data_IF_915107473007
#
_entry.id   IF_915107473007
#
_cell.length_a   1.000
_cell.length_b   1.000
_cell.length_c   1.000
_cell.angle_alpha   90.00
_cell.angle_beta   90.00
_cell.angle_gamma   90.00
#
_symmetry.space_group_name_H-M   'P 1'
#
loop_
_entity.id
_entity.type
_entity.pdbx_description
1 polymer ?
#
# COMPACT_ATOMS: atom_id res chain seq x y z
N UNK A 1 22.13 19.26 -0.49
CA UNK A 1 22.02 17.80 -1.04
C UNK A 1 22.07 17.73 -2.70
N UNK A 2 23.02 17.55 -3.19
CA UNK A 2 23.44 17.15 -4.39
C UNK A 2 22.15 16.44 -5.22
N UNK A 3 21.90 15.06 -4.74
CA UNK A 3 21.02 14.24 -5.15
C UNK A 3 20.26 13.62 -4.10
N UNK A 4 18.71 13.44 -3.98
CA UNK A 4 18.13 13.41 -3.02
C UNK A 4 17.58 11.86 -3.95
N UNK A 5 17.55 10.69 -3.43
CA UNK A 5 16.39 9.65 -3.85
C UNK A 5 15.24 9.04 -2.84
N UNK A 6 14.23 9.39 -3.29
CA UNK A 6 12.98 8.50 -2.08
C UNK A 6 12.49 7.49 -2.91
N UNK A 7 12.66 6.46 -2.28
CA UNK A 7 11.72 5.40 -2.64
C UNK A 7 10.79 4.54 -1.68
N UNK A 8 9.53 3.84 -2.36
CA UNK A 8 8.50 3.40 -1.66
C UNK A 8 7.52 4.66 -1.79
N UNK A 9 7.93 5.81 -2.23
CA UNK A 9 7.30 7.34 -2.19
C UNK A 9 5.98 7.37 -2.73
N UNK A 10 4.96 6.44 -2.99
CA UNK A 10 3.60 5.92 -2.66
C UNK A 10 3.41 6.17 -1.22
N UNK A 11 3.91 5.79 -0.43
CA UNK A 11 3.73 5.77 1.23
C UNK A 11 3.93 6.91 1.96
N UNK A 12 4.65 7.65 1.49
CA UNK A 12 5.68 8.91 2.40
C UNK A 12 4.79 9.90 1.78
N UNK A 13 4.04 10.79 3.06
CA UNK A 13 3.48 12.02 2.45
C UNK A 13 4.49 12.96 2.31
N UNK A 14 4.26 13.84 1.42
CA UNK A 14 4.99 15.20 1.10
C UNK A 14 5.14 16.13 2.55
N UNK A 15 4.27 16.21 3.35
CA UNK A 15 4.81 16.67 4.43
C UNK A 15 5.69 16.20 5.15
N UNK A 16 6.23 15.03 5.21
CA UNK A 16 7.62 14.39 5.62
C UNK A 16 8.79 14.41 4.54
N UNK A 17 8.37 14.34 3.26
CA UNK A 17 9.38 14.54 2.39
C UNK A 17 9.78 16.05 2.21
N UNK A 18 8.88 17.35 2.18
CA UNK A 18 9.12 18.11 1.63
C UNK A 18 10.44 19.09 2.09
N UNK A 19 10.74 19.24 3.26
CA UNK A 19 12.02 19.95 3.65
C UNK A 19 13.29 19.49 3.44
N UNK A 20 13.15 17.90 2.74
CA UNK A 20 14.58 17.45 2.22
C UNK A 20 14.55 17.72 0.60
N UNK A 21 13.64 18.15 -0.07
CA UNK A 21 13.20 18.19 -1.59
C UNK A 21 13.47 19.04 -1.90
N UNK A 22 13.27 20.44 -0.84
CA UNK A 22 13.52 21.81 -1.13
C UNK A 22 15.07 21.73 -0.30
N UNK A 23 15.68 21.22 -0.10
CA UNK A 23 17.44 21.11 -0.11
C UNK A 23 17.85 20.53 -1.18
N UNK A 24 17.52 20.27 -1.97
CA UNK A 24 18.12 18.98 -2.46
C UNK A 24 18.23 19.48 -4.41
N UNK A 25 18.88 19.80 -5.03
CA UNK A 25 19.65 20.09 -5.99
C UNK A 25 19.17 19.21 -7.44
N UNK A 26 18.76 17.97 -7.42
CA UNK A 26 18.18 17.38 -7.66
C UNK A 26 17.61 16.22 -7.11
N UNK A 27 16.45 15.47 -7.74
CA UNK A 27 15.42 14.65 -6.57
C UNK A 27 14.83 13.42 -7.72
N UNK A 28 15.43 12.35 -7.15
CA UNK A 28 15.01 11.15 -7.69
C UNK A 28 13.82 10.16 -7.00
N UNK A 29 12.65 9.98 -7.84
CA UNK A 29 11.65 9.47 -6.73
C UNK A 29 11.34 8.26 -7.71
N UNK A 30 11.29 6.80 -6.79
CA UNK A 30 10.54 5.33 -6.82
C UNK A 30 9.64 5.23 -6.15
N UNK A 31 8.65 4.90 -6.63
CA UNK A 31 7.07 4.27 -6.01
C UNK A 31 6.61 4.16 -6.82
N UNK A 32 5.48 3.09 -6.41
CA UNK A 32 4.37 2.83 -7.55
C UNK A 32 2.81 3.14 -7.09
N UNK A 33 2.14 3.57 -7.75
CA UNK A 33 0.49 4.20 -7.48
C UNK A 33 -0.34 3.61 -7.43
N UNK A 34 -0.65 1.72 -7.64
CA UNK A 34 -1.25 0.65 -7.42
C UNK A 34 -1.04 -0.24 -5.97
N UNK A 35 0.57 0.00 -5.81
CA UNK A 35 0.17 -0.35 -4.14
C UNK A 35 0.11 0.66 -2.85
N UNK A 36 0.18 0.13 -1.79
CA UNK A 36 -0.23 0.74 -1.10
C UNK A 36 -0.11 2.16 -0.60
N UNK A 37 -0.86 2.99 -0.67
CA UNK A 37 -0.92 4.44 -0.20
C UNK A 37 -0.34 5.13 0.81
N UNK A 38 0.27 6.02 1.39
CA UNK A 38 0.56 6.77 2.88
C UNK A 38 -0.96 6.68 3.73
N UNK A 39 -1.12 5.80 4.60
CA UNK A 39 -2.07 6.02 5.40
C UNK A 39 -1.48 7.12 6.07
N UNK A 40 -2.62 7.77 6.65
CA UNK A 40 -2.23 9.43 6.98
C UNK A 40 -2.78 9.27 8.46
N UNK A 41 -1.76 9.28 9.05
CA UNK A 41 -1.58 9.11 10.79
C UNK A 41 -1.95 10.52 11.24
N UNK A 42 -2.12 11.41 10.72
CA UNK A 42 -3.09 12.63 11.32
C UNK A 42 -4.74 13.36 11.30
N UNK A 43 -5.06 12.67 11.68
CA UNK A 43 -6.75 13.28 11.79
C UNK A 43 -6.55 14.65 12.33
N UNK A 44 -6.44 15.68 11.17
CA UNK A 44 -6.05 17.04 11.17
C UNK A 44 -7.64 17.43 10.78
N UNK A 45 -8.07 18.31 11.68
CA UNK A 45 -9.30 18.60 11.34
C UNK A 45 -9.74 19.35 9.93
N UNK A 46 -10.12 19.19 9.57
CA UNK A 46 -10.47 19.90 7.94
C UNK A 46 -10.92 21.15 7.86
N UNK A 47 -11.28 22.01 8.89
CA UNK A 47 -11.55 23.25 9.44
C UNK A 47 -10.12 24.47 9.15
N UNK A 48 -8.98 23.73 9.84
CA UNK A 48 -7.96 23.92 9.70
C UNK A 48 -7.07 23.90 8.49
N UNK A 49 -7.50 23.01 7.73
CA UNK A 49 -6.68 22.59 6.63
C UNK A 49 -7.37 23.57 5.30
N UNK A 50 -8.39 23.97 5.66
CA UNK A 50 -9.03 25.15 4.11
C UNK A 50 -8.76 26.07 4.69
N UNK A 51 -8.85 27.06 5.95
CA UNK A 51 -8.44 28.49 6.00
C UNK A 51 -7.22 28.05 5.40
N UNK A 52 -6.05 27.50 6.40
CA UNK A 52 -4.96 27.23 6.03
C UNK A 52 -4.72 27.23 4.48
N UNK A 53 -5.19 26.35 3.82
CA UNK A 53 -5.26 26.50 2.51
C UNK A 53 -5.53 27.65 1.06
N UNK A 54 -6.37 28.35 1.93
CA UNK A 54 -6.92 29.80 1.27
C UNK A 54 -5.85 31.02 1.84
N UNK A 55 -5.13 30.83 2.73
CA UNK A 55 -4.36 31.59 3.39
C UNK A 55 -3.09 31.81 2.39
N UNK A 56 -2.69 30.69 1.70
CA UNK A 56 -1.23 29.57 1.39
C UNK A 56 -1.78 29.99 -0.22
N UNK A 57 -2.80 30.20 -0.55
CA UNK A 57 -3.31 30.44 -1.93
C UNK A 57 -3.11 31.93 -2.35
N UNK A 58 -3.66 32.73 -0.87
CA UNK A 58 -3.76 34.16 -1.50
C UNK A 58 -2.21 34.77 -1.48
N UNK A 59 -1.35 34.37 -0.35
CA UNK A 59 0.04 34.97 -0.16
C UNK A 59 0.33 34.72 -1.81
N UNK A 60 0.39 33.08 -2.01
CA UNK A 60 0.93 32.69 -3.18
C UNK A 60 0.10 33.55 -4.49
N UNK A 61 -1.03 34.01 -4.42
CA UNK A 61 -1.31 34.61 -5.80
C UNK A 61 -0.44 36.37 -5.69
N UNK A 62 -0.17 36.83 -4.12
CA UNK A 62 0.64 38.00 -4.15
C UNK A 62 2.13 38.35 -4.84
N UNK A 63 2.74 36.96 -3.65
CA UNK A 63 3.74 36.68 -4.03
C UNK A 63 4.40 36.86 -6.00
N UNK A 64 3.73 36.02 -6.31
CA UNK A 64 3.65 35.47 -7.68
C UNK A 64 2.79 36.90 -8.82
N UNK A 65 2.62 37.86 -8.24
CA UNK A 65 1.44 38.26 -8.72
C UNK A 65 0.43 37.72 -9.88
N UNK A 66 -0.06 37.28 -9.65
CA UNK A 66 -0.99 36.34 -10.21
C UNK A 66 -2.70 36.39 -9.77
N UNK A 67 -3.56 36.34 -10.89
CA UNK A 67 -4.53 36.57 -9.65
C UNK A 67 -5.30 35.06 -10.35
N UNK A 68 -5.50 34.34 -8.73
CA UNK A 68 -6.09 33.60 -8.75
C UNK A 68 -8.07 33.96 -8.36
N UNK A 69 -8.71 33.37 -9.41
CA UNK A 69 -10.09 34.01 -9.22
C UNK A 69 -11.01 33.19 -8.32
N UNK A 70 -11.84 34.61 -7.41
CA UNK A 70 -12.23 33.77 -6.36
C UNK A 70 -13.39 33.07 -6.52
N UNK A 71 -13.66 32.43 -7.65
CA UNK A 71 -14.22 31.10 -7.93
C UNK A 71 -13.07 29.70 -8.20
N UNK A 72 -12.23 30.06 -8.12
CA UNK A 72 -11.50 29.08 -8.23
C UNK A 72 -10.91 28.94 -6.74
N UNK A 73 -10.90 30.17 -5.88
CA UNK A 73 -10.34 30.01 -4.62
C UNK A 73 -11.51 29.38 -3.92
N UNK A 74 -12.68 29.66 -4.39
CA UNK A 74 -13.67 28.87 -3.99
C UNK A 74 -14.11 27.21 -3.67
N UNK A 75 -13.42 26.88 -4.98
CA UNK A 75 -13.57 25.15 -5.66
C UNK A 75 -12.54 24.84 -4.91
N UNK A 76 -11.55 25.12 -5.03
CA UNK A 76 -10.54 24.62 -3.85
C UNK A 76 -10.93 24.66 -2.46
N UNK A 77 -11.54 25.44 -1.73
CA UNK A 77 -11.49 25.50 -0.61
C UNK A 77 -13.15 24.37 -0.29
N UNK A 78 -14.22 24.07 -1.15
CA UNK A 78 -15.10 23.89 -1.33
C UNK A 78 -14.97 22.26 -1.46
N UNK A 79 -13.72 21.59 -2.36
CA UNK A 79 -13.01 20.61 -2.29
C UNK A 79 -12.41 19.60 -1.38
N UNK A 80 -11.42 20.68 -0.70
CA UNK A 80 -10.31 20.46 0.36
C UNK A 80 -11.50 20.22 1.47
N UNK A 81 -12.90 21.06 2.05
CA UNK A 81 -14.01 20.69 2.73
C UNK A 81 -15.01 19.35 2.52
N UNK A 82 -14.54 18.87 1.41
CA UNK A 82 -15.70 17.87 0.99
C UNK A 82 -15.16 16.76 1.12
N UNK A 83 -13.47 16.62 0.97
CA UNK A 83 -12.81 15.22 1.04
C UNK A 83 -13.03 14.98 2.40
N UNK A 84 -13.02 15.59 3.31
CA UNK A 84 -13.46 15.31 4.82
C UNK A 84 -14.70 14.50 5.52
N UNK A 85 -15.57 14.88 4.46
CA UNK A 85 -16.94 14.28 5.07
C UNK A 85 -16.82 13.03 4.54
N UNK A 86 -16.43 12.54 3.21
CA UNK A 86 -16.43 11.21 2.34
C UNK A 86 -15.02 10.31 3.60
N UNK A 87 -15.70 9.60 4.14
CA UNK A 87 -14.71 8.29 4.81
C UNK A 87 -15.21 7.70 3.52
N UNK A 88 -13.95 7.07 2.58
CA UNK A 88 -13.99 6.40 1.14
C UNK A 88 -15.01 6.68 0.41
N UNK A 89 -14.21 7.28 -0.84
CA UNK A 89 -13.70 6.72 -1.91
C UNK A 89 -12.81 7.95 -3.03
N UNK A 90 -11.62 7.36 -3.32
CA UNK A 90 -10.68 7.47 -4.16
C UNK A 90 -11.37 8.37 -5.87
N UNK A 91 -12.22 9.14 -5.25
CA UNK A 91 -12.91 9.70 -6.82
C UNK A 91 -11.17 9.98 -7.48
N UNK A 92 -11.01 9.51 -8.53
CA UNK A 92 -10.25 9.60 -9.91
C UNK A 92 -11.04 10.67 -10.31
N UNK A 93 -10.96 11.76 -10.08
CA UNK A 93 -11.27 13.31 -10.45
C UNK A 93 -9.77 13.85 -11.21
N UNK A 94 -9.80 13.00 -12.06
CA UNK A 94 -8.92 13.73 -13.63
C UNK A 94 -9.02 14.90 -13.82
N UNK A 95 -8.96 15.95 -13.13
CA UNK A 95 -9.35 17.40 -13.34
C UNK A 95 -8.21 17.58 -14.87
N UNK A 96 -8.66 17.61 -15.78
CA UNK A 96 -7.88 18.11 -16.64
C UNK A 96 -7.53 19.86 -16.63
N UNK A 97 -6.64 19.92 -16.58
CA UNK A 97 -6.19 21.47 -15.83
C UNK A 97 -5.95 22.67 -16.99
N UNK A 98 -7.01 23.32 -16.74
CA UNK A 98 -7.14 24.41 -17.71
C UNK A 98 -5.86 25.67 -17.22
N UNK A 99 -5.28 25.40 -16.11
CA UNK A 99 -4.30 26.28 -15.51
C UNK A 99 -3.66 25.62 -14.45
N UNK A 100 -2.30 25.42 -14.75
CA UNK A 100 -1.23 24.54 -14.20
C UNK A 100 -1.06 24.93 -12.84
N UNK A 101 -1.46 26.16 -12.57
CA UNK A 101 -1.13 26.66 -10.70
C UNK A 101 -2.51 25.85 -10.00
N UNK A 102 -3.72 25.62 -10.62
CA UNK A 102 -4.77 25.28 -9.85
C UNK A 102 -3.98 23.61 -9.60
N UNK A 103 -3.87 22.80 -10.31
CA UNK A 103 -3.36 21.55 -10.13
C UNK A 103 -2.46 21.03 -9.68
N UNK A 104 -1.12 21.94 -9.35
CA UNK A 104 0.06 22.23 -7.99
C UNK A 104 -0.80 22.39 -6.77
N UNK A 105 -1.76 23.81 -6.83
CA UNK A 105 -1.84 24.00 -5.53
C UNK A 105 -2.90 22.37 -4.69
N UNK A 106 -3.81 21.64 -5.60
CA UNK A 106 -4.81 20.41 -5.36
C UNK A 106 -3.95 19.33 -5.35
N UNK A 107 -2.64 19.34 -5.73
CA UNK A 107 -1.78 18.19 -5.33
C UNK A 107 -0.89 18.56 -3.87
N UNK A 108 -0.66 19.79 -3.55
CA UNK A 108 0.03 19.85 -2.14
C UNK A 108 -0.86 20.08 -1.09
N UNK A 109 -1.23 18.69 -0.71
CA UNK A 109 -2.21 18.48 0.30
C UNK A 109 -1.40 17.03 1.23
N UNK A 110 -1.76 17.82 2.60
CA UNK A 110 -1.07 16.25 3.50
C UNK A 110 -1.40 15.13 3.31
N UNK A 111 -2.55 15.09 2.91
CA UNK A 111 -2.88 13.52 2.28
C UNK A 111 -1.98 12.81 1.23
N UNK A 112 -1.34 13.58 0.33
CA UNK A 112 -1.10 13.61 -0.66
C UNK A 112 0.41 12.96 -0.85
N UNK A 113 0.66 11.68 -0.85
CA UNK A 113 1.88 11.51 -1.64
C UNK A 113 3.11 11.72 -1.87
N UNK A 114 4.49 11.59 -1.85
CA UNK A 114 5.18 12.21 -2.43
C UNK A 114 5.42 12.07 -3.61
N UNK A 115 5.08 11.21 -4.01
CA UNK A 115 4.95 9.87 -5.52
C UNK A 115 3.92 11.30 -6.40
N UNK A 116 2.51 11.36 -5.53
CA UNK A 116 1.72 12.04 -6.74
C UNK A 116 1.86 13.47 -6.78
N UNK A 117 2.66 13.79 -5.68
CA UNK A 117 2.91 15.01 -5.95
C UNK A 117 4.11 15.43 -6.68
N UNK A 118 5.02 14.19 -6.98
CA UNK A 118 6.17 14.38 -7.77
C UNK A 118 5.61 14.03 -9.25
N UNK A 119 5.00 13.56 -9.49
CA UNK A 119 4.46 13.13 -10.84
C UNK A 119 3.81 14.74 -11.33
N UNK A 120 2.83 15.30 -10.64
CA UNK A 120 2.61 16.82 -11.08
C UNK A 120 4.00 17.82 -11.48
N UNK A 121 4.99 17.24 -10.82
CA UNK A 121 6.00 18.37 -11.22
C UNK A 121 7.04 18.10 -11.85
N UNK A 122 7.26 17.34 -12.06
CA UNK A 122 8.48 16.07 -12.40
C UNK A 122 8.71 16.80 -14.05
N UNK A 123 9.68 16.87 -14.28
CA UNK A 123 10.41 17.02 -15.66
C UNK A 123 11.11 16.06 -16.24
N UNK A 124 10.97 14.65 -15.67
CA UNK A 124 10.91 13.93 -16.69
C UNK A 124 10.29 11.94 -15.84
N UNK A 125 9.62 11.41 -16.30
CA UNK A 125 8.82 10.74 -15.53
C UNK A 125 9.25 9.27 -16.95
N UNK A 126 9.31 7.73 -16.15
CA UNK A 126 9.62 7.04 -16.70
C UNK A 126 9.08 5.89 -16.17
N UNK A 127 8.45 4.96 -16.73
CA UNK A 127 7.58 3.63 -16.29
C UNK A 127 8.39 2.45 -15.90
N UNK A 128 8.89 1.80 -14.95
CA UNK A 128 9.26 0.38 -15.04
C UNK A 128 8.51 -0.61 -15.37
N UNK A 129 8.85 -1.31 -16.53
CA UNK A 129 7.66 -2.29 -16.61
C UNK A 129 8.30 -3.95 -16.62
N UNK A 130 9.39 -3.87 -16.49
CA UNK A 130 9.77 -5.07 -16.07
C UNK A 130 9.77 -5.91 -14.58
N UNK A 131 9.48 -7.24 -14.58
CA UNK A 131 9.25 -7.88 -13.22
C UNK A 131 9.55 -8.98 -12.92
N UNK A 132 10.95 -8.97 -11.92
CA UNK A 132 11.56 -10.40 -11.94
C UNK A 132 11.15 -10.86 -10.48
N UNK A 133 10.74 -10.32 -9.72
CA UNK A 133 10.18 -10.89 -8.43
C UNK A 133 9.91 -12.23 -8.05
N UNK A 134 8.22 -11.42 -9.06
CA UNK A 134 7.21 -12.91 -8.67
C UNK A 134 7.04 -13.99 -10.02
N UNK A 135 6.78 -15.60 -9.75
CA UNK A 135 6.33 -15.99 -10.44
C UNK A 135 5.15 -15.70 -11.57
N UNK A 136 4.92 -15.78 -12.69
CA UNK A 136 3.76 -15.25 -13.61
C UNK A 136 2.34 -15.40 -13.15
N UNK A 137 2.19 -16.37 -12.16
CA UNK A 137 1.43 -16.94 -12.11
C UNK A 137 0.36 -15.99 -10.26
N UNK A 138 1.76 -15.50 -9.53
CA UNK A 138 1.57 -14.77 -8.06
C UNK A 138 0.94 -13.66 -8.61
N UNK A 139 2.25 -12.89 -9.70
CA UNK A 139 1.79 -11.16 -10.40
C UNK A 139 0.17 -11.26 -11.28
N UNK A 140 0.22 -12.28 -11.50
CA UNK A 140 -0.87 -12.22 -13.12
C UNK A 140 -1.82 -11.49 -12.24
N UNK A 141 -2.53 -11.90 -11.11
CA UNK A 141 -3.77 -11.23 -10.94
C UNK A 141 -3.55 -9.74 -10.78
N UNK A 142 -2.98 -9.11 -10.14
CA UNK A 142 -2.37 -7.43 -10.03
C UNK A 142 -2.02 -6.90 -11.51
N UNK A 143 -1.20 -7.61 -12.41
CA UNK A 143 -1.02 -7.73 -13.85
C UNK A 143 -2.37 -7.52 -14.78
N UNK A 144 -2.81 -8.05 -14.47
CA UNK A 144 -4.44 -8.21 -15.40
C UNK A 144 -5.76 -7.12 -15.06
N UNK A 145 -5.64 -6.84 -13.37
CA UNK A 145 -6.46 -5.92 -12.75
C UNK A 145 -6.03 -4.57 -12.57
N UNK A 146 -4.81 -4.53 -12.20
CA UNK A 146 -4.27 -3.00 -11.96
C UNK A 146 -3.24 -2.07 -12.86
N UNK A 147 -2.42 -2.83 -13.23
CA UNK A 147 -1.36 -2.71 -14.74
C UNK A 147 -1.85 -2.34 -15.78
N UNK A 148 -2.59 -3.50 -16.63
CA UNK A 148 -2.99 -3.72 -17.80
C UNK A 148 -4.03 -2.99 -18.10
N UNK A 149 -5.05 -2.17 -16.80
CA UNK A 149 -6.01 -1.30 -17.15
C UNK A 149 -5.82 0.01 -17.16
N UNK A 150 -4.34 -0.07 -16.85
CA UNK A 150 -3.60 1.58 -16.41
C UNK A 150 -2.81 1.56 -17.88
N UNK A 151 -2.86 0.88 -18.69
CA UNK A 151 -1.97 0.64 -20.06
C UNK A 151 -0.27 0.40 -19.73
N UNK A 152 -0.25 -0.24 -18.06
CA UNK A 152 1.26 -0.37 -17.76
C UNK A 152 1.88 -1.73 -17.73
N UNK A 153 0.86 -2.72 -18.25
CA UNK A 153 1.43 -3.71 -18.64
C UNK A 153 2.37 -4.86 -18.09
N UNK A 154 3.07 -5.74 -17.37
CA UNK A 154 4.17 -5.75 -16.79
C UNK A 154 4.33 -6.88 -17.46
N UNK A 155 5.86 -6.53 -18.08
CA UNK A 155 6.67 -7.74 -18.30
C UNK A 155 7.27 -8.97 -17.55
N UNK A 156 6.86 -9.97 -17.42
CA UNK A 156 7.55 -11.02 -16.51
C UNK A 156 8.47 -11.33 -16.43
N UNK A 157 9.58 -11.31 -16.45
CA UNK A 157 11.07 -12.20 -17.05
C UNK A 157 11.21 -13.23 -15.97
N UNK A 158 10.37 -13.69 -14.70
CA UNK A 158 10.80 -14.67 -14.23
C UNK A 158 10.10 -16.06 -15.06
N UNK A 159 11.02 -16.99 -15.05
CA UNK A 159 10.58 -18.34 -15.58
C UNK A 159 10.12 -18.85 -14.26
N UNK A 160 9.11 -19.72 -14.48
CA UNK A 160 7.91 -20.75 -13.29
C UNK A 160 9.51 -21.77 -13.77
N UNK A 161 10.22 -22.65 -12.63
CA UNK A 161 10.96 -23.59 -12.73
C UNK A 161 10.45 -24.70 -11.93
N UNK A 162 8.93 -24.53 -11.23
CA UNK A 162 8.47 -25.39 -10.75
C UNK A 162 6.94 -25.61 -10.99
N UNK A 163 6.13 -27.10 -10.57
CA UNK A 163 4.43 -27.00 -10.82
C UNK A 163 3.92 -26.13 -10.12
N UNK A 164 3.04 -25.47 -11.03
CA UNK A 164 1.63 -24.60 -10.52
C UNK A 164 1.17 -24.83 -9.26
N UNK A 165 1.32 -25.70 -8.98
CA UNK A 165 0.72 -26.39 -6.96
C UNK A 165 1.78 -26.14 -6.42
N UNK A 166 2.74 -25.80 -6.89
CA UNK A 166 4.20 -25.22 -5.43
C UNK A 166 4.34 -24.29 -5.87
N UNK A 167 4.03 -23.31 -6.79
CA UNK A 167 3.97 -22.21 -6.37
C UNK A 167 2.77 -21.70 -6.10
N UNK A 168 1.93 -22.30 -6.00
CA UNK A 168 0.19 -21.14 -5.47
C UNK A 168 -0.51 -22.55 -5.07
N UNK A 169 -0.52 -22.62 -3.66
CA UNK A 169 -1.82 -23.58 -2.98
C UNK A 169 -2.72 -23.20 -2.23
N UNK A 170 -3.92 -23.44 -2.73
CA UNK A 170 -5.30 -23.29 -1.58
C UNK A 170 -5.45 -24.29 -0.71
N UNK A 171 -4.95 -23.94 0.41
CA UNK A 171 -6.06 -24.67 1.93
C UNK A 171 -6.95 -24.53 2.40
N UNK A 172 -8.17 -25.23 1.73
CA UNK A 172 -9.45 -25.01 2.67
C UNK A 172 -9.32 -25.11 3.96
N UNK A 173 -9.68 -24.66 4.81
CA UNK A 173 -10.05 -25.15 6.43
C UNK A 173 -11.36 -25.18 7.16
N UNK A 174 -11.92 -25.48 7.98
CA UNK A 174 -13.39 -25.33 8.65
C UNK A 174 -13.66 -24.11 9.21
N UNK A 175 -14.80 -24.19 8.91
CA UNK A 175 -15.16 -22.28 9.33
C UNK A 175 -15.29 -22.72 11.15
N UNK A 176 -15.03 -23.66 11.57
CA UNK A 176 -15.72 -23.73 12.95
C UNK A 176 -14.61 -23.17 14.06
N UNK A 177 -13.27 -23.32 13.29
CA UNK A 177 -12.44 -22.35 14.47
C UNK A 177 -12.22 -21.05 14.70
N UNK A 178 -13.07 -19.80 14.50
CA UNK A 178 -13.82 -19.06 14.50
C UNK A 178 -13.80 -19.02 16.31
N UNK A 179 -12.68 -17.96 16.76
CA UNK A 179 -12.76 -18.16 17.97
C UNK A 179 -12.74 -16.45 18.55
N UNK A 180 -13.71 -15.94 17.80
CA UNK A 180 -14.03 -14.35 17.94
C UNK A 180 -14.00 -12.94 16.57
N UNK A 181 -14.24 -12.29 16.92
CA UNK A 181 -14.55 -11.46 15.52
C UNK A 181 -12.66 -11.23 14.64
N UNK A 182 -12.61 -11.61 13.48
CA UNK A 182 -11.36 -11.24 12.81
C UNK A 182 -10.08 -12.29 13.52
N UNK A 183 -10.59 -13.31 13.82
CA UNK A 183 -9.57 -14.64 14.52
C UNK A 183 -10.55 -15.92 13.76
N UNK A 184 -9.42 -16.63 13.01
CA UNK A 184 -9.93 -18.13 12.38
C UNK A 184 -8.78 -19.31 13.21
N UNK A 185 -8.82 -19.90 14.08
CA UNK A 185 -8.20 -20.58 14.77
C UNK A 185 -7.28 -22.19 13.35
N UNK A 186 -8.47 -22.53 12.67
CA UNK A 186 -8.49 -23.57 11.83
C UNK A 186 -7.14 -22.99 11.00
N UNK A 187 -6.94 -22.33 10.23
CA UNK A 187 -6.43 -21.44 9.67
C UNK A 187 -4.86 -21.54 10.11
N UNK A 188 -5.10 -20.60 11.21
CA UNK A 188 -3.50 -20.88 12.56
C UNK A 188 -3.02 -22.28 12.26
N UNK A 189 -3.68 -23.10 12.92
CA UNK A 189 -3.14 -24.56 13.41
C UNK A 189 -3.10 -25.22 11.61
N UNK A 190 -3.40 -24.87 10.49
CA UNK A 190 -3.54 -25.68 9.28
C UNK A 190 -1.89 -25.18 8.98
N UNK A 191 -1.50 -23.74 8.95
CA UNK A 191 -0.35 -23.65 8.77
C UNK A 191 0.87 -23.80 9.40
N UNK A 192 0.60 -23.85 10.67
CA UNK A 192 1.64 -24.31 12.04
C UNK A 192 2.25 -26.27 10.82
N UNK A 193 0.92 -26.74 11.20
CA UNK A 193 1.26 -27.71 10.32
C UNK A 193 1.87 -27.82 9.09
N UNK A 194 1.74 -27.03 8.02
CA UNK A 194 2.63 -26.91 6.72
C UNK A 194 4.08 -26.58 7.36
N UNK A 195 4.20 -25.76 8.26
CA UNK A 195 5.67 -25.25 8.29
C UNK A 195 6.26 -26.57 9.12
N UNK A 196 5.51 -27.21 10.18
CA UNK A 196 6.27 -28.37 10.49
C UNK A 196 6.28 -29.32 10.14
N UNK A 197 5.81 -29.77 8.85
CA UNK A 197 6.28 -30.96 7.54
C UNK A 197 6.95 -30.21 6.89
N UNK A 198 6.91 -29.03 6.41
CA UNK A 198 8.15 -28.32 5.81
C UNK A 198 9.81 -27.88 6.41
N UNK A 199 9.52 -27.59 7.69
CA UNK A 199 10.35 -28.16 8.44
C UNK A 199 11.67 -29.56 8.55
N UNK A 200 10.44 -30.77 8.70
CA UNK A 200 10.56 -32.06 8.94
C UNK A 200 11.32 -32.51 7.61
N UNK A 201 11.21 -31.78 6.46
CA UNK A 201 10.93 -32.25 4.98
C UNK A 201 12.55 -31.56 5.17
N UNK A 202 12.97 -30.85 5.85
CA UNK A 202 14.37 -30.09 5.47
C UNK A 202 14.87 -29.15 5.14
N UNK A 203 13.23 -28.18 4.69
CA UNK A 203 13.36 -26.82 4.65
C UNK A 203 14.24 -25.71 5.14
N UNK A 204 14.68 -24.73 4.50
CA UNK A 204 15.97 -24.20 4.77
C UNK A 204 15.60 -22.99 3.99
N UNK A 205 14.35 -22.02 3.61
CA UNK A 205 14.12 -21.11 3.06
C UNK A 205 13.41 -20.59 3.93
N UNK A 206 12.90 -18.57 3.54
CA UNK A 206 12.31 -17.85 4.21
C UNK A 206 10.80 -18.48 4.82
N UNK A 207 10.00 -17.03 5.83
CA UNK A 207 8.74 -18.03 5.64
C UNK A 207 8.13 -16.85 5.94
N UNK A 208 6.68 -16.12 5.26
CA UNK A 208 6.20 -15.06 5.90
C UNK A 208 4.88 -15.24 5.88
N UNK A 209 3.98 -14.98 6.83
CA UNK A 209 2.96 -14.88 6.68
C UNK A 209 1.64 -13.44 6.96
N UNK A 210 1.48 -13.77 6.06
CA UNK A 210 0.08 -12.18 5.22
C UNK A 210 -1.46 -12.52 6.33
N UNK A 211 -2.10 -11.52 6.83
CA UNK A 211 -3.39 -11.55 7.93
C UNK A 211 -3.36 -10.20 7.06
N UNK A 212 -4.95 -10.22 7.02
CA UNK A 212 -5.80 -8.76 7.06
C UNK A 212 -6.40 -7.84 8.53
N UNK A 213 -6.05 -9.09 9.18
CA UNK A 213 -6.55 -8.56 10.76
C UNK A 213 -5.70 -8.75 11.95
N UNK A 214 -5.14 -7.89 12.84
CA UNK A 214 -4.38 -7.44 14.05
C UNK A 214 -4.69 -8.48 14.57
N UNK A 215 -5.99 -8.96 15.02
CA UNK A 215 -6.48 -10.23 15.85
C UNK A 215 -5.96 -11.67 15.52
N UNK A 216 -6.03 -11.32 14.41
CA UNK A 216 -5.36 -12.92 13.63
C UNK A 216 -3.95 -13.33 13.59
N UNK A 217 -3.46 -11.75 13.61
CA UNK A 217 -2.00 -11.59 13.70
C UNK A 217 -1.13 -11.75 15.08
N UNK A 218 -2.13 -11.08 16.33
CA UNK A 218 -1.50 -11.13 17.72
C UNK A 218 -1.98 -12.92 17.94
N UNK A 219 -2.79 -13.48 17.32
CA UNK A 219 -2.86 -14.65 17.68
C UNK A 219 -2.15 -15.86 17.44
N UNK A 220 -2.02 -15.40 15.88
CA UNK A 220 -0.57 -16.55 15.71
C UNK A 220 0.64 -16.33 16.04
N UNK A 221 1.03 -15.22 16.06
CA UNK A 221 2.22 -15.09 16.90
C UNK A 221 1.76 -15.97 18.28
N UNK A 222 0.77 -15.60 18.79
CA UNK A 222 0.82 -16.64 20.37
C UNK A 222 1.04 -17.82 19.83
N UNK A 223 0.26 -18.56 19.18
CA UNK A 223 0.26 -20.03 18.77
C UNK A 223 1.14 -20.68 18.00
N UNK A 224 1.92 -19.80 17.36
CA UNK A 224 3.58 -20.02 16.81
C UNK A 224 4.37 -20.28 17.89
N UNK A 225 4.34 -19.22 19.12
CA UNK A 225 5.56 -19.23 20.13
C UNK A 225 4.87 -20.72 20.93
N UNK A 226 4.03 -20.97 20.89
CA UNK A 226 4.03 -21.95 22.07
C UNK A 226 4.03 -23.48 21.23
N UNK A 227 3.73 -23.48 19.98
CA UNK A 227 4.08 -24.67 19.12
C UNK A 227 5.73 -24.91 18.57
N UNK A 228 6.68 -23.78 18.61
CA UNK A 228 7.79 -23.48 18.12
C UNK A 228 8.74 -22.82 18.95
N UNK A 229 10.22 -23.15 18.40
CA UNK A 229 10.70 -22.26 19.02
C UNK A 229 10.89 -20.46 17.87
N UNK A 230 10.17 -19.71 18.58
CA UNK A 230 10.16 -18.73 17.62
C UNK A 230 11.51 -18.03 17.53
N UNK A 231 12.41 -18.15 18.41
CA UNK A 231 13.99 -17.31 17.98
C UNK A 231 14.54 -18.51 16.72
N UNK A 232 14.16 -19.17 16.79
CA UNK A 232 14.95 -19.77 15.81
C UNK A 232 14.09 -19.66 14.47
N UNK A 233 12.61 -20.08 14.48
CA UNK A 233 12.00 -19.81 13.62
C UNK A 233 12.78 -17.90 12.34
N UNK A 234 12.48 -17.50 13.41
CA UNK A 234 13.29 -16.28 12.82
C UNK A 234 14.55 -15.70 12.43
N UNK A 235 15.90 -16.87 13.19
CA UNK A 235 16.96 -16.59 12.67
C UNK A 235 17.11 -17.50 11.58
N UNK A 236 16.74 -18.74 11.57
CA UNK A 236 16.83 -19.42 10.58
C UNK A 236 16.35 -19.47 9.47
N UNK A 237 15.01 -19.01 9.33
CA UNK A 237 14.02 -18.47 8.64
C UNK A 237 13.76 -17.67 8.07
N UNK A 238 13.76 -16.59 8.59
CA UNK A 238 13.55 -15.10 9.10
C UNK A 238 11.57 -14.52 8.60
N UNK A 239 11.46 -15.70 9.96
CA UNK A 239 9.71 -15.61 10.27
C UNK A 239 9.69 -14.74 10.37
N UNK A 240 8.41 -13.75 9.85
CA UNK A 240 7.42 -12.57 9.96
C UNK A 240 6.32 -12.84 9.96
N UNK A 241 5.74 -12.37 10.46
CA UNK A 241 4.16 -12.30 10.86
C UNK A 241 3.73 -10.87 10.40
N UNK A 242 3.15 -10.50 9.21
CA UNK A 242 2.68 -9.26 8.99
C UNK A 242 1.16 -9.08 8.66
N UNK A 243 0.58 -7.64 8.93
CA UNK A 243 -0.71 -6.83 8.69
C UNK A 243 -0.29 -6.47 7.43
N UNK A 244 -1.33 -7.27 6.39
CA UNK A 244 -1.58 -6.63 5.32
C UNK A 244 -0.62 -5.37 4.31
N UNK A 245 -0.59 -4.31 5.32
CA UNK A 245 -0.01 -2.61 5.04
C UNK A 245 1.39 -3.17 5.82
N UNK A 246 1.44 -3.44 6.11
CA UNK A 246 3.41 -3.90 6.56
C UNK A 246 4.11 -4.48 5.57
N UNK A 247 3.44 -5.20 4.73
CA UNK A 247 4.47 -6.21 3.55
C UNK A 247 5.50 -5.65 2.75
N UNK A 248 5.08 -4.48 2.39
CA UNK A 248 5.37 -3.59 0.90
C UNK A 248 6.49 -3.64 1.14
N UNK A 249 7.30 -4.04 -0.18
CA UNK A 249 8.76 -4.30 0.06
C UNK A 249 9.95 -5.45 0.11
N UNK A 250 9.06 -6.45 0.72
CA UNK A 250 9.26 -7.58 1.82
C UNK A 250 9.17 -9.14 0.36
N UNK A 251 10.33 -9.89 0.71
CA UNK A 251 10.08 -11.03 -0.13
C UNK A 251 10.57 -12.24 0.70
N UNK A 252 10.13 -13.08 0.80
CA UNK A 252 10.01 -14.49 1.39
C UNK A 252 10.12 -15.56 0.24
N UNK A 253 10.31 -16.82 0.37
CA UNK A 253 10.31 -18.30 -0.51
C UNK A 253 9.19 -18.81 -0.35
N UNK A 254 8.88 -19.12 1.10
CA UNK A 254 7.38 -19.09 1.00
C UNK A 254 6.40 -18.34 1.91
N UNK A 255 4.89 -17.77 1.77
CA UNK A 255 4.68 -16.77 2.10
C UNK A 255 2.80 -17.45 2.33
N UNK A 256 2.31 -17.40 3.31
CA UNK A 256 1.09 -17.80 3.83
C UNK A 256 0.15 -16.69 3.85
N UNK A 257 -1.13 -16.75 3.22
CA UNK A 257 -1.89 -15.75 3.38
C UNK A 257 -3.59 -16.12 4.15
N UNK A 258 -3.26 -15.86 5.24
CA UNK A 258 -4.97 -15.69 6.13
C UNK A 258 -5.60 -14.83 5.88
N UNK A 259 -6.87 -15.14 5.24
CA UNK A 259 -8.01 -14.63 5.20
C UNK A 259 -8.83 -14.50 6.00
N UNK A 260 -8.85 -15.60 7.53
CA UNK A 260 -9.92 -15.18 7.86
C UNK A 260 -11.32 -15.61 8.14
N UNK A 261 -11.89 -14.98 6.83
CA UNK A 261 -12.94 -14.67 6.63
C UNK A 261 -13.95 -16.30 6.02
N UNK A 262 -14.45 -17.19 6.59
CA UNK A 262 -15.20 -17.72 6.22
C UNK A 262 -17.23 -17.86 6.35
N UNK A 263 -17.49 -16.68 7.11
CA UNK A 263 -18.90 -16.87 7.43
C UNK A 263 -19.40 -15.66 7.20
N UNK A 264 -19.59 -14.58 6.70
CA UNK A 264 -20.46 -13.42 6.36
C UNK A 264 -21.14 -13.59 4.25
N UNK A 265 -21.19 -14.82 4.60
CA UNK A 265 -21.45 -15.32 3.10
C UNK A 265 -23.13 -15.17 2.73
N UNK A 266 -23.41 -15.33 4.31
CA UNK A 266 -25.21 -14.85 4.47
C UNK A 266 -25.73 -13.68 3.40
N UNK A 267 -24.84 -13.00 2.72
CA UNK A 267 -25.18 -11.94 2.49
C UNK A 267 -25.02 -11.66 0.77
N UNK A 268 -23.91 -12.35 0.62
CA UNK A 268 -23.58 -12.01 -0.99
C UNK A 268 -22.66 -11.03 -0.86
N UNK A 269 -22.08 -10.44 0.05
CA UNK A 269 -20.94 -9.11 0.22
C UNK A 269 -19.99 -9.42 0.92
N UNK A 270 -19.13 -9.55 0.35
CA UNK A 270 -17.10 -9.57 0.58
C UNK A 270 -17.49 -8.42 1.11
N UNK A 271 -17.09 -8.42 2.94
CA UNK A 271 -17.03 -7.26 3.15
C UNK A 271 -15.23 -6.63 2.66
N UNK A 272 -15.68 -5.49 2.29
CA UNK A 272 -14.50 -4.73 0.97
C UNK A 272 -13.39 -4.13 2.40
N UNK A 273 -12.60 -5.16 1.98
CA UNK A 273 -11.17 -5.49 2.83
C UNK A 273 -10.68 -3.33 2.22
#
# INVERSE_FOLDING_TARGET
IDVLIIDEASQVSIADSISLILRAKQVVIFGDEYQYGAVSATNVSSRYSASYFSEIITAYADDYNTTVSEAAKKELVDEVSKEVSADEQESDVLLKPQDGTVLWLKTFNIRTSTLTFAKAIANYTTSLKEHFRSFPEIIGYSNDFFYKEAQMELIVNRIRTKPIGEVLQFISVSTQGIAGPNTNLDEIEAICTDIKNRLNAGFKGTIGIITSFKEQQSRMEQLINEKFNMAALRRDHKLVIWFVGDVQGEERDIVYYSFVEAKNLKNGNLASI
#
